data_IF_834024772238
#
_entry.id   IF_834024772238
#
_cell.length_a   1.000
_cell.length_b   1.000
_cell.length_c   1.000
_cell.angle_alpha   90.00
_cell.angle_beta   90.00
_cell.angle_gamma   90.00
#
_symmetry.space_group_name_H-M   'P 1'
#
loop_
_entity.id
_entity.type
_entity.pdbx_description
1 polymer ?
#
# COMPACT_ATOMS: atom_id res chain seq x y z
N UNK A 1 8.80 14.27 -11.09
CA UNK A 1 9.58 15.00 -9.83
C UNK A 1 10.88 14.78 -10.19
N UNK A 2 11.38 16.00 -10.20
CA UNK A 2 13.17 15.84 -10.05
C UNK A 2 13.94 15.97 -8.68
N UNK A 3 13.29 14.75 -7.68
CA UNK A 3 13.53 15.38 -6.63
C UNK A 3 15.19 14.04 -6.52
N UNK A 4 16.03 14.53 -6.15
CA UNK A 4 16.96 13.23 -6.61
C UNK A 4 16.86 12.43 -5.31
N UNK A 5 16.51 12.87 -3.86
CA UNK A 5 15.96 12.26 -2.83
C UNK A 5 15.14 11.13 -3.42
N UNK A 6 14.43 11.26 -3.80
CA UNK A 6 13.56 10.34 -4.69
C UNK A 6 13.69 9.38 -5.55
N UNK A 7 14.20 9.85 -6.55
CA UNK A 7 15.23 8.92 -7.20
C UNK A 7 15.69 8.16 -6.81
N UNK A 8 16.59 8.67 -5.49
CA UNK A 8 17.73 7.78 -4.87
C UNK A 8 17.18 6.48 -4.08
N UNK A 9 15.94 6.89 -3.35
CA UNK A 9 15.33 6.32 -2.44
C UNK A 9 14.80 4.82 -3.63
N UNK A 10 14.25 5.06 -4.86
CA UNK A 10 13.88 4.23 -5.48
C UNK A 10 14.78 3.29 -5.86
N UNK A 11 15.77 3.44 -6.58
CA UNK A 11 17.01 2.44 -6.55
C UNK A 11 17.30 2.13 -5.71
N UNK A 12 17.51 2.44 -4.97
CA UNK A 12 18.08 1.66 -2.97
C UNK A 12 17.19 0.70 -2.85
N UNK A 13 15.71 0.88 -3.17
CA UNK A 13 14.36 -0.30 -2.72
C UNK A 13 14.76 -1.43 -3.71
N UNK A 14 15.03 -1.14 -5.36
CA UNK A 14 15.04 -1.92 -6.21
C UNK A 14 16.43 -2.60 -5.91
N UNK A 15 17.45 -2.21 -5.54
CA UNK A 15 18.63 -2.74 -5.27
C UNK A 15 18.67 -4.14 -3.83
N UNK A 16 17.82 -3.77 -2.87
CA UNK A 16 17.40 -4.52 -2.05
C UNK A 16 16.82 -6.14 -2.47
N UNK A 17 15.59 -5.60 -3.14
CA UNK A 17 14.85 -6.46 -3.93
C UNK A 17 15.75 -7.20 -5.25
N UNK A 18 16.50 -7.08 -5.20
CA UNK A 18 17.47 -7.81 -6.25
C UNK A 18 16.70 -8.46 -7.89
N UNK A 19 16.03 -7.00 -8.21
CA UNK A 19 15.03 -7.75 -9.50
C UNK A 19 16.06 -7.44 -10.56
N UNK A 20 15.39 -8.49 -12.00
CA UNK A 20 16.12 -8.10 -12.95
C UNK A 20 15.64 -6.67 -12.98
N UNK A 21 16.61 -6.24 -14.36
CA UNK A 21 16.31 -5.00 -15.16
C UNK A 21 14.83 -4.33 -15.69
N UNK A 22 14.41 -5.58 -16.10
CA UNK A 22 13.09 -5.08 -16.55
C UNK A 22 12.18 -4.87 -15.30
N UNK A 23 12.19 -6.06 -15.11
CA UNK A 23 11.31 -5.91 -13.42
C UNK A 23 11.50 -4.55 -12.68
N UNK A 24 12.22 -3.83 -12.85
CA UNK A 24 12.40 -2.46 -11.96
C UNK A 24 11.80 -1.68 -12.61
N UNK A 25 11.64 -1.70 -14.00
CA UNK A 25 10.99 -0.44 -15.19
C UNK A 25 9.55 -1.01 -14.16
N UNK A 26 8.96 -1.38 -14.42
CA UNK A 26 7.47 -2.07 -14.03
C UNK A 26 7.35 -1.94 -13.04
N UNK A 27 7.96 -2.05 -11.93
CA UNK A 27 7.40 -1.78 -10.22
C UNK A 27 7.80 -0.28 -9.52
N UNK A 28 8.31 0.41 -10.49
CA UNK A 28 8.19 2.00 -10.40
C UNK A 28 7.55 2.82 -10.71
N UNK A 29 6.54 2.06 -11.39
CA UNK A 29 5.78 2.91 -12.52
C UNK A 29 4.25 3.50 -11.48
N UNK A 30 4.40 3.36 -10.28
CA UNK A 30 3.20 3.55 -9.69
C UNK A 30 3.76 4.56 -8.51
N UNK A 31 5.06 4.75 -8.41
CA UNK A 31 5.60 6.00 -7.59
C UNK A 31 5.30 7.47 -8.13
N UNK A 32 5.08 7.04 -10.03
CA UNK A 32 4.55 8.47 -10.38
C UNK A 32 3.15 8.73 -10.76
N UNK A 33 2.67 7.52 -10.74
CA UNK A 33 1.06 7.91 -11.51
C UNK A 33 0.43 6.60 -10.48
N UNK A 34 -0.82 7.31 -9.74
CA UNK A 34 -1.39 6.55 -9.09
C UNK A 34 -2.08 5.38 -9.92
N UNK A 35 -1.87 4.11 -8.91
CA UNK A 35 -2.61 2.98 -10.25
C UNK A 35 -4.14 2.68 -10.22
N UNK A 36 -4.42 2.32 -11.23
CA UNK A 36 -5.83 1.54 -11.45
C UNK A 36 -5.98 0.58 -11.32
N UNK A 37 -7.23 0.23 -10.74
CA UNK A 37 -7.85 -1.63 -10.80
C UNK A 37 -9.14 -1.13 -10.29
N UNK A 38 -9.59 -2.67 -10.71
CA UNK A 38 -10.66 -3.20 -10.00
C UNK A 38 -10.59 -3.48 -8.62
N UNK A 39 -12.00 -2.32 -7.77
CA UNK A 39 -12.18 -3.22 -6.68
C UNK A 39 -11.90 -4.40 -6.27
N UNK A 40 -12.35 -5.63 -6.72
CA UNK A 40 -12.09 -6.50 -6.80
C UNK A 40 -10.66 -7.14 -6.41
N UNK A 41 -9.64 -6.44 -6.74
CA UNK A 41 -8.57 -6.92 -6.47
C UNK A 41 -8.04 -6.29 -4.86
N UNK A 42 -8.41 -5.71 -4.20
CA UNK A 42 -8.11 -5.44 -2.84
C UNK A 42 -8.66 -6.05 -2.28
N UNK A 43 -9.41 -6.98 -2.50
CA UNK A 43 -9.68 -7.87 -1.40
C UNK A 43 -8.95 -8.67 -1.46
N UNK A 44 -8.70 -9.54 0.01
CA UNK A 44 -8.00 -10.39 0.20
C UNK A 44 -8.29 -12.12 0.21
N UNK A 45 -8.16 -13.00 -0.57
CA UNK A 45 -9.09 -14.03 -0.71
C UNK A 45 -8.49 -15.33 -0.86
N UNK A 46 -7.13 -15.57 0.07
CA UNK A 46 -6.83 -16.86 0.24
C UNK A 46 -7.59 -17.91 0.20
N UNK A 47 -8.79 -18.04 0.28
CA UNK A 47 -9.76 -20.01 0.03
C UNK A 47 -10.22 -19.53 -1.36
N UNK A 48 -9.99 -17.78 -1.98
CA UNK A 48 -10.99 -17.81 -3.56
C UNK A 48 -12.37 -17.75 -3.19
N UNK A 49 -12.93 -17.58 -2.58
CA UNK A 49 -14.13 -17.35 -1.68
C UNK A 49 -14.87 -16.65 -3.10
N UNK A 50 -14.23 -15.85 -3.56
CA UNK A 50 -15.19 -14.30 -4.16
C UNK A 50 -15.60 -13.52 -3.44
N UNK A 51 -15.76 -12.15 -3.92
CA UNK A 51 -15.79 -11.27 -3.17
C UNK A 51 -17.52 -10.97 -2.87
N UNK A 52 -18.07 -11.70 -1.79
CA UNK A 52 -19.42 -11.26 -1.28
C UNK A 52 -19.62 -9.94 -0.66
N UNK A 53 -20.86 -9.18 -0.29
CA UNK A 53 -20.80 -8.36 0.37
C UNK A 53 -20.37 -8.08 1.65
N UNK A 54 -20.20 -9.32 2.54
CA UNK A 54 -19.61 -9.20 3.66
C UNK A 54 -18.23 -8.71 3.60
N UNK A 55 -17.33 -9.19 2.78
CA UNK A 55 -16.03 -9.17 2.42
C UNK A 55 -15.84 -8.09 2.15
N UNK A 56 -16.48 -7.27 0.96
CA UNK A 56 -16.67 -5.76 0.78
C UNK A 56 -17.05 -4.97 1.39
N UNK A 57 -17.54 -5.20 2.34
CA UNK A 57 -17.64 -4.24 3.62
C UNK A 57 -16.39 -4.36 4.87
N UNK A 58 -16.19 -5.37 4.91
CA UNK A 58 -14.76 -5.50 6.18
C UNK A 58 -13.89 -5.03 5.42
N UNK A 59 -13.37 -5.05 4.13
CA UNK A 59 -11.97 -4.49 3.21
C UNK A 59 -12.28 -3.12 3.18
N UNK A 60 -13.55 -2.60 2.94
CA UNK A 60 -13.74 -1.13 3.05
C UNK A 60 -13.21 -0.52 4.40
N UNK A 61 -14.04 -1.17 5.54
CA UNK A 61 -13.41 -1.08 6.90
C UNK A 61 -12.31 -0.69 7.35
N UNK A 62 -12.04 -1.96 6.94
CA UNK A 62 -10.37 -2.02 6.88
C UNK A 62 -8.98 -1.16 6.50
N UNK A 63 -9.82 -0.52 4.99
CA UNK A 63 -8.89 1.09 4.31
C UNK A 63 -9.02 1.68 5.19
N UNK A 64 -10.21 1.98 5.32
CA UNK A 64 -10.58 3.26 6.58
C UNK A 64 -10.15 3.71 7.99
N UNK A 65 -9.66 2.46 8.37
CA UNK A 65 -8.99 2.01 9.64
C UNK A 65 -7.48 2.25 9.66
N UNK A 66 -7.38 2.02 8.62
CA UNK A 66 -5.25 1.80 7.92
C UNK A 66 -5.32 3.50 7.58
N UNK A 67 -6.14 4.16 6.91
CA UNK A 67 -6.00 5.67 6.78
C UNK A 67 -6.32 6.39 7.86
N UNK A 68 -7.27 5.94 8.71
CA UNK A 68 -7.27 6.63 10.40
C UNK A 68 -5.82 6.39 11.13
N UNK A 69 -4.98 5.28 11.12
CA UNK A 69 -3.93 4.76 11.78
C UNK A 69 -2.53 5.70 11.36
N UNK A 70 -2.90 5.89 9.88
CA UNK A 70 -1.57 6.22 9.23
C UNK A 70 -1.87 7.97 9.24
N UNK A 71 -2.89 8.33 9.57
CA UNK A 71 -3.04 9.89 9.43
C UNK A 71 -2.55 10.49 10.69
N UNK A 72 -2.56 9.55 11.93
CA UNK A 72 -2.37 10.43 13.20
C UNK A 72 -0.59 10.45 13.17
N UNK A 73 0.50 9.60 12.16
CA UNK A 73 1.69 9.88 12.22
C UNK A 73 1.56 11.65 11.84
N UNK A 74 2.94 11.94 11.77
CA UNK A 74 3.56 12.92 10.84
C UNK A 74 4.25 13.09 9.54
N UNK A 75 4.27 14.26 9.30
CA UNK A 75 4.98 14.04 8.37
C UNK A 75 6.38 13.17 9.04
N UNK A 76 7.16 13.95 9.26
CA UNK A 76 8.36 13.20 9.53
C UNK A 76 9.07 11.99 10.38
N UNK A 77 7.53 11.92 10.95
CA UNK A 77 7.24 9.95 11.38
C UNK A 77 7.00 9.20 10.77
N UNK A 78 6.84 9.66 9.35
CA UNK A 78 6.04 8.99 8.32
C UNK A 78 7.19 7.49 7.54
N UNK A 79 7.79 6.93 8.82
CA UNK A 79 8.68 6.00 8.05
C UNK A 79 8.25 4.34 7.87
N UNK A 80 8.95 3.61 7.04
CA UNK A 80 8.65 2.44 6.92
C UNK A 80 8.26 1.95 8.41
N UNK A 81 9.41 1.60 9.08
CA UNK A 81 8.96 0.76 10.44
C UNK A 81 8.08 1.71 11.68
N UNK A 82 7.90 2.87 11.31
CA UNK A 82 6.75 3.73 12.18
C UNK A 82 5.26 3.33 11.47
N UNK A 83 5.25 3.05 10.19
CA UNK A 83 3.87 2.60 9.47
C UNK A 83 3.98 1.73 9.93
N UNK A 84 4.50 0.97 10.13
CA UNK A 84 4.43 -0.81 9.87
C UNK A 84 3.93 -1.49 11.85
N UNK A 85 4.36 -0.58 12.37
CA UNK A 85 4.26 -0.83 13.53
C UNK A 85 3.08 0.00 14.33
N UNK A 86 2.42 1.01 13.24
CA UNK A 86 1.12 1.69 13.71
C UNK A 86 0.34 0.78 13.59
N UNK A 87 0.21 -0.20 11.90
CA UNK A 87 -1.12 -1.11 11.59
C UNK A 87 -0.70 -2.45 12.28
N UNK A 88 0.52 -2.47 13.05
CA UNK A 88 0.96 -3.78 13.58
C UNK A 88 -0.03 -4.97 14.25
N UNK A 89 -0.56 -3.75 15.29
CA UNK A 89 -1.87 -4.46 15.96
C UNK A 89 -3.56 -4.56 15.56
N UNK A 90 -3.83 -4.03 14.62
CA UNK A 90 -4.75 -3.88 14.24
C UNK A 90 -4.54 -5.00 13.16
N UNK A 91 -3.55 -5.43 12.86
CA UNK A 91 -3.36 -6.54 11.64
C UNK A 91 -3.06 -7.69 12.27
N UNK A 92 -2.52 -7.73 13.11
CA UNK A 92 -2.56 -9.06 14.62
C UNK A 92 -4.43 -9.38 14.63
N UNK A 93 -5.23 -8.39 15.03
CA UNK A 93 -6.37 -8.79 15.45
C UNK A 93 -7.05 -8.92 13.77
N UNK A 94 -7.25 -8.05 13.08
CA UNK A 94 -8.05 -8.85 11.87
C UNK A 94 -7.37 -9.51 11.11
N UNK A 95 -5.88 -10.28 10.93
CA UNK A 95 -5.46 -10.67 9.93
C UNK A 95 -4.16 -10.26 8.97
N UNK A 96 -3.05 -10.53 9.36
CA UNK A 96 -1.98 -9.62 8.20
C UNK A 96 -2.42 -9.80 6.90
N UNK A 97 -3.50 -10.83 6.34
CA UNK A 97 -3.20 -10.50 4.65
C UNK A 97 -4.95 -9.91 4.68
N UNK A 98 -5.86 -9.65 5.71
CA UNK A 98 -6.48 -8.62 5.08
C UNK A 98 -6.25 -7.54 5.44
N UNK A 99 -4.98 -7.15 5.87
CA UNK A 99 -4.72 -5.80 6.33
C UNK A 99 -4.05 -5.46 5.23
N UNK A 100 -2.89 -5.84 5.43
CA UNK A 100 -1.64 -5.76 4.18
C UNK A 100 -1.83 -5.74 3.02
N UNK A 101 -3.31 -6.99 2.46
CA UNK A 101 -2.98 -7.27 1.12
C UNK A 101 -3.92 -5.73 0.03
N UNK A 102 -4.64 -5.30 1.21
CA UNK A 102 -5.58 -4.32 0.44
C UNK A 102 -4.47 -2.87 0.56
N UNK A 103 -3.89 -2.82 1.53
CA UNK A 103 -3.36 -1.43 1.82
C UNK A 103 -2.00 -1.52 0.38
N UNK A 104 -1.23 -2.70 0.49
CA UNK A 104 -0.26 -2.66 -0.71
C UNK A 104 -0.99 -2.13 -2.20
N UNK A 105 -2.19 -2.90 -2.54
CA UNK A 105 -2.84 -2.80 -3.65
C UNK A 105 -3.24 -1.54 -3.51
N UNK A 106 -4.04 -0.68 -2.97
CA UNK A 106 -3.90 0.45 -2.59
C UNK A 106 -3.10 2.10 -3.17
N UNK A 107 -1.95 1.23 -2.65
CA UNK A 107 -0.74 1.96 -2.59
C UNK A 107 0.01 1.64 -4.36
N UNK A 108 -0.22 0.35 -4.90
CA UNK A 108 0.32 0.16 -5.86
C UNK A 108 0.04 -0.53 -7.22
N UNK A 109 -1.21 -1.12 -6.56
CA UNK A 109 -2.18 -1.87 -7.83
C UNK A 109 -1.73 -2.83 -8.14
N UNK A 110 -0.61 -3.74 -7.48
CA UNK A 110 0.03 -4.60 -7.84
C UNK A 110 -0.18 -6.08 -6.99
N UNK A 111 -0.61 -7.35 -6.67
CA UNK A 111 -0.39 -8.01 -6.53
C UNK A 111 1.27 -8.49 -5.74
N UNK A 112 1.85 -8.39 -6.80
CA UNK A 112 3.48 -8.57 -6.02
C UNK A 112 4.16 -7.49 -6.29
N UNK A 113 4.33 -6.52 -5.03
CA UNK A 113 4.96 -5.61 -5.28
C UNK A 113 6.26 -5.44 -4.46
N UNK A 114 6.85 -3.85 -4.50
CA UNK A 114 8.34 -3.75 -3.32
C UNK A 114 7.23 -3.77 -2.04
N UNK A 115 7.63 -4.08 -0.59
CA UNK A 115 7.37 -4.11 0.75
C UNK A 115 6.46 -2.89 0.90
N UNK A 116 5.01 -2.88 0.93
CA UNK A 116 4.42 -2.04 1.03
C UNK A 116 4.79 -0.34 2.05
N UNK A 117 5.38 -1.28 2.91
CA UNK A 117 6.09 0.48 3.79
C UNK A 117 6.69 1.22 3.53
N UNK A 118 7.37 0.47 2.56
CA UNK A 118 8.47 1.39 2.15
C UNK A 118 8.18 2.07 1.17
N UNK A 119 7.02 1.31 0.20
CA UNK A 119 6.20 2.10 -0.44
C UNK A 119 5.77 3.38 -0.11
N UNK A 120 5.14 3.48 0.60
CA UNK A 120 4.60 4.07 1.64
C UNK A 120 5.74 5.41 1.93
N UNK A 121 5.93 4.82 2.81
CA UNK A 121 7.06 5.93 3.21
C UNK A 121 8.18 6.87 2.03
N UNK A 122 8.30 6.68 0.61
CA UNK A 122 8.80 7.07 -0.42
C UNK A 122 7.84 8.08 -1.05
N UNK A 123 6.31 7.77 -1.11
CA UNK A 123 5.42 8.43 -1.46
C UNK A 123 5.12 9.86 -0.46
N UNK A 124 5.40 9.35 0.83
CA UNK A 124 4.44 10.20 1.79
C UNK A 124 3.87 10.06 2.28
N UNK A 125 3.20 10.92 3.49
CA UNK A 125 1.68 11.17 4.45
C UNK A 125 1.11 11.15 2.90
N UNK A 126 1.06 12.48 2.39
CA UNK A 126 -0.37 12.85 2.05
C UNK A 126 -0.49 12.29 0.79
N UNK A 127 0.26 11.33 -0.11
CA UNK A 127 -0.27 10.94 -0.98
C UNK A 127 -0.35 9.46 -0.63
N UNK A 128 0.18 8.75 0.09
CA UNK A 128 -0.46 7.74 0.67
C UNK A 128 -1.73 7.63 1.20
N UNK A 129 -1.97 8.68 1.95
CA UNK A 129 -3.67 8.90 2.02
C UNK A 129 -4.57 8.95 1.02
N UNK A 130 -3.74 9.60 -0.02
CA UNK A 130 -4.75 10.34 -0.96
C UNK A 130 -5.25 8.82 -1.39
N UNK A 131 -4.05 7.73 -1.77
CA UNK A 131 -4.52 6.54 -3.57
C UNK A 131 -5.33 5.56 -1.80
N UNK A 132 -5.42 5.21 -0.30
CA UNK A 132 -5.88 4.85 0.85
C UNK A 132 -7.49 5.55 0.00
N UNK A 133 -7.65 6.58 0.22
CA UNK A 133 -9.00 7.48 0.05
C UNK A 133 -9.56 6.96 -1.31
N UNK A 134 -9.02 6.98 -2.68
CA UNK A 134 -9.19 6.33 -3.85
C UNK A 134 -9.90 5.04 -3.53
N UNK A 135 -8.99 4.29 -3.33
CA UNK A 135 -9.47 2.41 -3.19
C UNK A 135 -10.98 2.53 -1.94
N UNK A 136 -11.30 3.73 -1.12
CA UNK A 136 -12.23 3.39 0.02
C UNK A 136 -13.25 4.04 -0.97
N UNK A 137 -12.90 4.57 -2.16
CA UNK A 137 -14.40 5.16 -2.68
C UNK A 137 -14.63 4.24 -3.94
N UNK A 138 -13.95 3.14 -4.15
CA UNK A 138 -14.56 2.02 -4.81
C UNK A 138 -15.38 1.26 -4.45
N UNK A 139 -15.66 1.85 -2.78
CA UNK A 139 -16.67 0.45 -1.73
C UNK A 139 -17.89 1.28 -2.50
#
# INVERSE_FOLDING_TARGET
EDNPLFWSKIVNLEKERKNKFSEIRENVDFFFKPPDYQKEKLLWRPAHTGGNEKDIKNTKKILEEIRKLLNELDEEDFTSRNIKESLLNYAEKEGRGNVFWPFRVSLTGLEKSPDPFIVAEILGKNETLKRLQYAIKKF
#
